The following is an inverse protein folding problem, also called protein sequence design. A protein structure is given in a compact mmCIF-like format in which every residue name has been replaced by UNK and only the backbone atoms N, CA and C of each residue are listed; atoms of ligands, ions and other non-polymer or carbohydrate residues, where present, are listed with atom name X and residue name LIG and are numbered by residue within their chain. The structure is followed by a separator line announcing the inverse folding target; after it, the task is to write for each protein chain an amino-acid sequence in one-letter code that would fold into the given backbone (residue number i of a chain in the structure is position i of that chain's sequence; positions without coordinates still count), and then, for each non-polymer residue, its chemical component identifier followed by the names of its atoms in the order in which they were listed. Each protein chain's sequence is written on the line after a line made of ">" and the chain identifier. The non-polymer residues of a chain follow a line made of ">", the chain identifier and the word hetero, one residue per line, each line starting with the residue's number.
data_IF_181662766960
#
_entry.id   IF_181662766960
#
_cell.length_a   1.000
_cell.length_b   1.000
_cell.length_c   1.000
_cell.angle_alpha   90.00
_cell.angle_beta   90.00
_cell.angle_gamma   90.00
#
_symmetry.space_group_name_H-M   'P 1'
#
loop_
_entity.id
_entity.type
_entity.pdbx_description
1 polymer ?
#
# COMPACT_ATOMS: atom_id res chain seq x y z
N UNK A 1 12.52 15.50 -9.62
CA UNK A 1 12.09 14.37 -9.16
C UNK A 1 10.77 13.81 -9.18
N UNK A 2 10.62 13.14 -9.16
CA UNK A 2 9.59 12.54 -8.75
C UNK A 2 9.38 12.21 -6.97
N UNK A 3 8.18 13.13 -6.06
CA UNK A 3 7.88 12.67 -4.94
C UNK A 3 6.58 11.51 -4.59
N UNK A 4 6.75 10.98 -3.55
CA UNK A 4 5.80 10.22 -3.37
C UNK A 4 5.60 10.45 -1.55
N UNK A 5 3.96 10.51 -1.00
CA UNK A 5 3.66 10.65 0.01
C UNK A 5 3.82 8.98 1.07
N UNK A 6 4.43 8.76 1.90
CA UNK A 6 4.56 7.67 2.44
C UNK A 6 4.25 7.60 4.13
N UNK A 7 2.39 6.85 4.13
CA UNK A 7 2.03 6.85 5.47
C UNK A 7 3.06 5.78 6.27
N UNK A 8 3.22 6.01 7.24
CA UNK A 8 4.44 5.59 7.99
C UNK A 8 3.63 4.54 8.97
N UNK A 9 4.19 3.77 9.32
CA UNK A 9 3.58 2.60 10.18
C UNK A 9 4.05 2.56 11.88
N UNK A 10 2.91 2.77 12.54
CA UNK A 10 2.87 3.88 14.13
C UNK A 10 3.78 1.98 14.62
N UNK A 11 4.56 2.49 15.93
CA UNK A 11 5.89 1.37 16.44
C UNK A 11 4.88 0.56 17.82
N UNK A 12 5.07 -0.60 17.19
CA UNK A 12 4.10 -1.18 18.13
C UNK A 12 4.70 -1.54 20.12
N UNK A 13 5.53 0.03 20.26
CA UNK A 13 5.73 -0.30 21.75
C UNK A 13 4.54 0.52 22.75
N UNK A 14 4.42 0.82 24.24
CA UNK A 14 4.20 1.48 24.90
C UNK A 14 3.59 2.63 24.82
N UNK A 15 4.58 3.30 23.95
CA UNK A 15 4.52 5.07 23.87
C UNK A 15 4.21 5.31 22.63
N UNK A 16 3.83 5.03 22.07
CA UNK A 16 3.51 4.97 20.40
C UNK A 16 4.07 6.18 19.94
N UNK A 17 5.10 6.58 20.36
CA UNK A 17 5.99 7.82 20.49
C UNK A 17 6.58 8.11 18.65
N UNK A 18 6.82 7.04 18.11
CA UNK A 18 7.58 7.33 17.13
C UNK A 18 6.93 6.63 16.01
N UNK A 19 6.56 6.34 14.63
CA UNK A 19 6.36 5.92 13.34
C UNK A 19 8.00 5.11 12.52
N UNK A 20 7.54 4.30 11.70
CA UNK A 20 8.38 3.92 10.75
C UNK A 20 8.06 3.45 9.22
N UNK A 21 9.70 3.10 8.50
CA UNK A 21 9.35 2.91 7.34
C UNK A 21 10.03 1.46 6.91
N UNK A 22 9.55 0.36 6.38
CA UNK A 22 11.38 -0.27 6.32
C UNK A 22 12.61 0.07 5.15
N UNK A 23 13.26 -0.70 5.71
CA UNK A 23 14.63 -0.33 4.78
C UNK A 23 14.62 -1.27 3.34
N UNK A 24 13.30 -2.34 3.33
CA UNK A 24 12.85 -3.20 2.08
C UNK A 24 12.00 -1.87 1.16
N UNK A 25 11.01 -1.19 1.59
CA UNK A 25 9.96 -0.31 1.30
C UNK A 25 11.06 0.86 1.12
N UNK A 26 12.03 1.41 1.29
CA UNK A 26 12.86 2.00 0.97
C UNK A 26 13.73 1.72 -0.31
N UNK A 27 13.97 0.75 -0.21
CA UNK A 27 14.83 0.08 -1.58
C UNK A 27 13.74 0.12 -2.42
N UNK A 28 12.33 -0.48 -2.45
CA UNK A 28 12.02 -1.02 -3.58
C UNK A 28 11.20 0.56 -4.15
N UNK A 29 11.07 1.73 -3.30
CA UNK A 29 11.02 2.67 -3.68
C UNK A 29 12.16 3.70 -4.10
N UNK A 30 12.99 2.97 -4.14
CA UNK A 30 14.56 3.48 -5.11
C UNK A 30 14.54 4.59 -6.41
N UNK A 31 14.78 5.50 -6.43
CA UNK A 31 14.61 6.71 -7.35
C UNK A 31 13.23 7.34 -7.58
N UNK A 32 12.70 7.15 -6.32
CA UNK A 32 11.51 8.47 -6.46
C UNK A 32 11.98 8.89 -4.76
N UNK A 33 11.29 10.09 -4.22
CA UNK A 33 11.79 10.61 -3.27
C UNK A 33 10.94 10.57 -2.34
N UNK A 34 10.83 10.15 -1.13
CA UNK A 34 9.84 9.63 -0.23
C UNK A 34 9.88 10.83 1.40
N UNK A 35 8.82 11.16 0.67
CA UNK A 35 7.78 12.19 1.94
C UNK A 35 7.80 11.31 2.92
N UNK A 36 8.04 11.30 3.82
CA UNK A 36 6.74 10.43 5.03
C UNK A 36 5.82 11.34 5.80
N UNK A 37 4.75 10.62 6.25
CA UNK A 37 3.32 11.24 6.54
C UNK A 37 3.45 10.42 8.12
N UNK A 38 3.89 10.90 9.04
CA UNK A 38 4.17 10.32 10.15
C UNK A 38 2.70 10.20 10.93
N UNK A 39 2.31 9.11 11.46
CA UNK A 39 1.24 8.62 12.32
C UNK A 39 1.25 9.74 13.54
N UNK A 40 -0.02 10.92 13.52
CA UNK A 40 -0.50 11.73 14.57
C UNK A 40 0.15 12.80 14.05
N UNK A 41 0.58 13.27 12.61
CA UNK A 41 0.37 14.70 11.91
C UNK A 41 -0.63 15.45 11.49
N UNK A 42 -1.04 16.63 12.29
CA UNK A 42 -2.04 16.75 11.85
C UNK A 42 -2.62 17.21 10.66
N UNK A 43 -4.20 16.85 10.52
CA UNK A 43 -4.52 16.78 8.97
C UNK A 43 -4.14 17.96 8.14
N UNK A 44 -4.14 18.74 8.43
CA UNK A 44 -3.88 20.10 7.06
C UNK A 44 -2.58 19.58 7.03
N UNK A 45 -1.26 19.63 8.16
CA UNK A 45 -0.05 19.07 7.52
C UNK A 45 0.64 18.00 6.41
N UNK A 46 -0.85 17.24 6.77
CA UNK A 46 -0.38 15.83 6.06
C UNK A 46 -1.06 16.00 4.83
N UNK A 47 -2.57 16.30 5.01
CA UNK A 47 -2.84 17.33 3.23
C UNK A 47 -1.76 18.06 2.61
N UNK A 48 -1.02 18.72 3.21
CA UNK A 48 0.36 19.96 2.67
C UNK A 48 0.87 19.01 1.80
N UNK A 49 1.54 17.90 2.63
CA UNK A 49 2.47 16.73 2.59
C UNK A 49 2.20 16.43 1.03
N UNK A 50 1.09 15.33 1.15
CA UNK A 50 0.15 14.73 0.43
C UNK A 50 0.17 15.63 -0.83
N UNK A 51 -0.72 16.71 -1.15
CA UNK A 51 -0.66 17.70 -1.84
C UNK A 51 0.80 17.78 -2.83
N UNK A 52 1.92 18.16 -1.96
CA UNK A 52 3.28 18.63 -2.57
C UNK A 52 3.50 17.10 -3.13
N UNK A 53 3.19 16.43 -3.24
CA UNK A 53 3.55 14.43 -3.50
C UNK A 53 2.41 14.27 -5.00
N UNK A 54 3.27 13.15 -5.82
CA UNK A 54 3.08 12.64 -6.98
C UNK A 54 1.76 11.65 -7.21
N UNK A 55 1.75 11.03 -5.72
CA UNK A 55 1.17 9.60 -5.04
C UNK A 55 1.45 9.44 -3.68
N UNK A 56 0.61 8.74 -3.45
CA UNK A 56 0.36 7.67 -1.88
C UNK A 56 0.98 6.58 -2.53
N UNK A 57 1.50 6.44 -1.04
CA UNK A 57 2.49 4.83 -0.68
C UNK A 57 1.70 5.03 0.55
N UNK A 58 1.22 3.18 0.65
CA UNK A 58 0.75 2.91 2.65
C UNK A 58 0.75 1.03 2.59
N UNK A 59 2.51 1.24 3.34
CA UNK A 59 3.16 0.15 3.73
C UNK A 59 2.02 -0.96 4.23
N UNK A 60 2.56 -2.26 4.49
CA UNK A 60 1.96 -2.98 5.35
C UNK A 60 2.49 -3.03 7.13
N UNK A 61 1.98 -3.76 7.99
CA UNK A 61 1.66 -3.86 9.28
C UNK A 61 1.52 -4.35 10.04
N UNK A 62 1.57 -4.82 11.34
CA UNK A 62 0.51 -5.07 11.89
C UNK A 62 -0.17 -4.43 12.98
N UNK A 63 -0.84 -3.20 12.79
CA UNK A 63 -0.93 -1.72 13.67
C UNK A 63 -2.45 -1.52 13.22
N UNK A 64 -3.71 -1.82 13.69
CA UNK A 64 -5.11 -1.63 13.65
C UNK A 64 -4.98 -0.59 14.60
N UNK A 65 -3.90 0.54 14.65
CA UNK A 65 -4.56 1.95 15.53
C UNK A 65 -5.41 2.72 15.04
N UNK A 66 -6.55 3.00 15.97
CA UNK A 66 -7.55 4.42 15.68
C UNK A 66 -6.65 5.45 14.77
N UNK A 67 -5.13 5.72 15.72
CA UNK A 67 -5.15 6.80 14.92
C UNK A 67 -4.70 6.42 13.44
N UNK A 68 -3.86 5.69 13.14
CA UNK A 68 -3.44 5.13 11.74
C UNK A 68 -4.67 4.74 10.95
N UNK A 69 -5.98 5.11 11.06
CA UNK A 69 -6.97 4.38 10.12
C UNK A 69 -7.67 5.94 9.69
N UNK A 70 -7.91 7.06 10.96
CA UNK A 70 -7.84 8.29 11.22
C UNK A 70 -7.32 9.10 9.74
N UNK A 71 -5.85 8.79 10.27
CA UNK A 71 -5.27 9.60 8.84
C UNK A 71 -5.06 8.68 7.56
N UNK A 72 -5.11 7.37 7.25
CA UNK A 72 -5.35 6.75 6.49
C UNK A 72 -6.68 6.87 5.72
N UNK A 73 -7.65 7.08 5.96
CA UNK A 73 -8.98 7.71 5.65
C UNK A 73 -9.01 9.16 5.26
N UNK A 74 -8.30 10.06 6.05
CA UNK A 74 -7.84 11.10 5.45
C UNK A 74 -7.51 11.46 4.20
N UNK A 75 -6.39 10.83 3.76
CA UNK A 75 -5.37 10.80 2.79
C UNK A 75 -6.37 9.94 1.97
N UNK A 76 -7.02 8.91 1.94
CA UNK A 76 -7.47 8.16 1.21
C UNK A 76 -8.65 8.83 0.55
N UNK A 77 -9.30 9.82 1.28
CA UNK A 77 -10.59 10.68 0.96
C UNK A 77 -9.96 11.65 0.04
N UNK A 78 -8.68 12.46 0.23
CA UNK A 78 -8.29 12.89 -0.25
C UNK A 78 -7.83 12.48 -1.79
N UNK A 79 -6.99 11.62 -2.12
CA UNK A 79 -6.93 10.88 -3.10
C UNK A 79 -7.80 11.19 -4.26
N UNK A 80 -8.92 10.60 -3.40
CA UNK A 80 -10.23 10.13 -4.35
C UNK A 80 -10.50 12.19 -4.71
N UNK A 81 -10.79 12.73 -4.01
CA UNK A 81 -11.18 14.13 -4.49
C UNK A 81 -10.25 14.26 -5.27
N UNK A 82 -8.48 14.55 -5.44
CA UNK A 82 -7.68 15.05 -6.12
C UNK A 82 -7.96 14.21 -7.48
N UNK A 83 -8.06 13.11 -7.76
CA UNK A 83 -8.44 12.47 -8.58
C UNK A 83 -10.09 13.12 -9.50
N UNK A 84 -10.76 12.96 -8.63
CA UNK A 84 -12.17 12.59 -9.55
C UNK A 84 -13.02 13.83 -9.49
N UNK A 85 -12.81 14.81 -7.94
CA UNK A 85 -13.18 16.41 -8.52
C UNK A 85 -12.12 17.12 -9.02
N UNK A 86 -10.87 17.49 -8.82
CA UNK A 86 -9.68 18.24 -9.27
C UNK A 86 -9.39 17.73 -10.42
N UNK A 87 -9.64 16.71 -10.77
CA UNK A 87 -9.16 16.19 -12.08
C UNK A 87 -7.33 15.61 -12.58
N UNK A 88 -7.01 15.61 -11.20
CA UNK A 88 -5.57 15.18 -10.99
C UNK A 88 -4.89 13.88 -11.35
N UNK A 89 -4.15 13.63 -11.57
CA UNK A 89 -3.56 12.22 -12.19
C UNK A 89 -2.82 11.99 -10.61
N UNK A 90 -3.30 11.22 -9.66
CA UNK A 90 -2.59 11.30 -8.42
C UNK A 90 -2.60 9.19 -8.13
N UNK A 91 -1.85 8.59 -8.30
CA UNK A 91 -1.19 7.28 -8.18
C UNK A 91 -1.64 7.00 -6.34
N UNK A 92 -2.31 5.93 -6.18
CA UNK A 92 -2.44 5.75 -4.85
C UNK A 92 -2.05 3.79 -4.94
N UNK A 93 -1.15 3.55 -3.91
CA UNK A 93 -0.61 2.00 -3.84
C UNK A 93 -0.34 1.73 -2.16
N UNK A 94 -1.56 0.85 -2.26
CA UNK A 94 -1.50 -0.30 -0.86
C UNK A 94 -0.76 -1.55 -1.22
N UNK A 95 -0.13 -1.81 -0.30
CA UNK A 95 0.86 -3.09 0.29
C UNK A 95 -0.31 -3.66 1.79
N UNK A 96 -0.62 -4.78 1.53
CA UNK A 96 -1.05 -5.67 2.57
C UNK A 96 -1.59 -4.47 3.66
N UNK A 97 -1.62 -3.90 5.18
CA UNK A 97 -2.27 -2.95 5.83
C UNK A 97 -3.00 -1.63 4.90
N UNK A 98 -2.12 -1.27 4.04
CA UNK A 98 -2.75 0.02 3.00
C UNK A 98 -3.55 -0.92 1.99
N UNK A 99 -3.58 -2.43 1.74
CA UNK A 99 -4.69 -2.63 1.01
C UNK A 99 -5.90 -2.90 1.72
N UNK A 100 -5.62 -3.76 2.59
CA UNK A 100 -7.08 -3.38 3.74
C UNK A 100 -7.50 -1.69 4.01
N UNK A 101 -6.95 -0.97 4.02
CA UNK A 101 -7.50 0.50 4.24
C UNK A 101 -8.07 0.67 2.92
N UNK A 102 -7.60 0.73 1.76
CA UNK A 102 -8.64 0.88 0.65
C UNK A 102 -9.84 -0.14 0.55
N UNK A 103 -9.92 -1.48 0.86
CA UNK A 103 -11.38 -1.67 0.86
C UNK A 103 -12.03 -1.72 1.78
N UNK A 104 -11.51 -1.07 3.14
CA UNK A 104 -12.31 -0.59 4.20
C UNK A 104 -13.01 0.40 4.24
N UNK A 105 -11.83 1.48 3.78
CA UNK A 105 -12.65 3.16 3.30
C UNK A 105 -13.32 3.29 2.32
N UNK A 106 -13.01 2.49 1.19
CA UNK A 106 -13.79 2.66 -0.53
C UNK A 106 -14.58 1.72 -0.46
N UNK A 107 -14.48 0.51 0.50
CA UNK A 107 -16.05 -0.09 0.34
C UNK A 107 -16.86 0.11 1.69
N UNK A 108 -16.62 0.68 2.85
CA UNK A 108 -17.02 1.18 3.62
C UNK A 108 -17.21 -0.98 4.37
N UNK A 109 -15.79 -1.35 4.21
CA UNK A 109 -16.17 -2.25 4.97
C UNK A 109 -14.95 -2.88 6.39
N UNK A 110 -15.94 -3.57 6.85
CA UNK A 110 -15.70 -3.38 8.20
C UNK A 110 -16.01 -4.03 9.16
N UNK A 111 -15.57 -5.22 9.87
CA UNK A 111 -14.68 -5.70 10.08
C UNK A 111 -14.41 -6.37 9.06
N UNK A 112 -12.95 -6.68 8.52
CA UNK A 112 -12.39 -7.14 7.49
C UNK A 112 -12.86 -8.96 7.91
N UNK A 113 -12.32 -10.05 7.09
CA UNK A 113 -12.64 -11.57 6.89
C UNK A 113 -10.78 -12.02 7.80
N UNK A 114 -11.34 -12.33 8.45
CA UNK A 114 -10.41 -13.51 9.26
C UNK A 114 -9.82 -14.61 8.44
N UNK A 115 -8.46 -14.77 8.06
CA UNK A 115 -7.69 -15.38 7.04
C UNK A 115 -6.25 -15.86 7.72
N UNK A 116 -6.30 -17.42 7.12
CA UNK A 116 -5.08 -18.30 7.61
C UNK A 116 -3.61 -17.35 6.81
N UNK A 117 -2.90 -16.73 6.83
CA UNK A 117 -2.36 -16.53 6.13
C UNK A 117 -1.15 -15.37 6.49
N UNK A 118 -0.94 -15.62 7.69
CA UNK A 118 -0.13 -15.40 8.94
C UNK A 118 1.82 -16.24 8.24
N UNK A 119 2.70 -15.44 7.84
CA UNK A 119 4.01 -15.75 7.82
C UNK A 119 3.86 -16.71 6.35
N UNK A 120 2.95 -16.93 5.49
CA UNK A 120 2.78 -17.61 4.41
C UNK A 120 3.59 -17.37 3.32
N UNK A 121 4.82 -17.98 3.44
CA UNK A 121 6.02 -17.69 2.47
C UNK A 121 5.88 -18.32 0.92
N UNK A 122 4.80 -19.56 1.46
CA UNK A 122 4.02 -20.19 -0.39
C UNK A 122 3.23 -19.92 -1.05
N UNK A 123 2.61 -19.25 -0.84
CA UNK A 123 1.42 -18.34 -0.94
C UNK A 123 1.56 -18.42 -2.90
N UNK A 124 -0.31 -18.30 -3.41
CA UNK A 124 0.16 -18.50 -4.40
C UNK A 124 -0.96 -16.88 -5.35
N UNK A 125 -0.68 -16.53 -6.13
CA UNK A 125 -1.23 -15.35 -7.02
C UNK A 125 -2.39 -16.38 -7.88
N UNK A 126 -3.65 -16.04 -7.94
CA UNK A 126 -4.44 -16.95 -9.01
C UNK A 126 -5.19 -15.33 -10.08
N UNK A 127 -4.71 -15.81 -11.42
CA UNK A 127 -5.20 -15.05 -12.10
C UNK A 127 -6.61 -15.06 -12.27
N UNK A 128 -7.30 -13.67 -11.97
CA UNK A 128 -9.02 -13.73 -11.88
C UNK A 128 -9.44 -13.17 -13.63
N UNK A 129 -10.16 -13.69 -13.87
CA UNK A 129 -11.20 -13.24 -15.65
C UNK A 129 -10.78 -11.94 -15.90
N UNK A 130 -11.04 -11.01 -15.16
CA UNK A 130 -11.04 -9.35 -15.48
C UNK A 130 -9.37 -9.17 -15.88
N UNK A 131 -8.96 -9.42 -15.07
CA UNK A 131 -7.06 -8.92 -15.26
C UNK A 131 -6.80 -8.52 -16.05
N UNK A 132 -7.27 -9.28 -17.48
CA UNK A 132 -7.23 -9.13 -19.12
C UNK A 132 -7.13 -7.56 -19.00
N UNK A 133 -7.80 -6.77 -18.62
CA UNK A 133 -8.09 -5.23 -18.43
C UNK A 133 -6.96 -4.34 -17.28
N UNK A 134 -5.88 -5.12 -16.57
CA UNK A 134 -5.11 -4.42 -15.91
C UNK A 134 -3.97 -3.83 -16.58
N UNK A 135 -4.05 -2.44 -16.50
CA UNK A 135 -2.71 -1.72 -16.31
C UNK A 135 -1.33 -1.86 -16.03
N UNK A 136 -1.23 -2.87 -14.85
CA UNK A 136 -0.27 -3.19 -14.45
C UNK A 136 0.30 -4.70 -14.42
N UNK A 137 -0.59 -5.15 -15.21
CA UNK A 137 -0.33 -6.58 -15.43
C UNK A 137 -0.13 -6.87 -16.96
N UNK A 138 -0.39 -5.30 -17.54
CA UNK A 138 -0.21 -5.35 -19.36
C UNK A 138 1.12 -4.67 -19.44
N UNK A 139 1.79 -3.80 -18.34
CA UNK A 139 3.12 -3.86 -18.39
C UNK A 139 4.01 -4.74 -18.03
N UNK A 140 3.80 -5.77 -16.98
CA UNK A 140 4.92 -6.99 -17.51
C UNK A 140 5.29 -7.59 -18.65
N UNK A 141 6.37 -8.13 -18.73
CA UNK A 141 6.80 -9.08 -19.57
C UNK A 141 6.15 -10.31 -19.66
N UNK A 142 6.34 -11.29 -20.32
CA UNK A 142 6.04 -12.40 -20.34
C UNK A 142 6.63 -13.32 -18.86
N UNK A 143 8.20 -13.15 -18.61
CA UNK A 143 8.61 -13.47 -17.71
C UNK A 143 8.65 -13.21 -16.93
N UNK A 144 7.81 -11.68 -16.49
CA UNK A 144 7.58 -11.23 -15.08
C UNK A 144 6.13 -11.60 -14.85
N UNK A 145 5.39 -12.23 -15.80
CA UNK A 145 4.01 -12.50 -15.20
C UNK A 145 4.48 -14.04 -14.82
N UNK A 146 4.83 -14.83 -15.70
CA UNK A 146 5.49 -16.41 -15.38
C UNK A 146 6.08 -16.51 -14.02
N UNK A 147 6.88 -14.85 -13.64
CA UNK A 147 6.94 -15.06 -12.78
C UNK A 147 6.43 -14.56 -11.26
N UNK A 148 5.41 -14.02 -11.20
CA UNK A 148 3.94 -13.67 -10.72
C UNK A 148 3.51 -14.23 -10.54
N UNK A 149 2.94 -15.87 -11.44
CA UNK A 149 2.27 -16.59 -10.93
C UNK A 149 3.26 -17.95 -11.11
N UNK A 150 4.20 -17.95 -10.65
CA UNK A 150 4.91 -19.25 -10.34
C UNK A 150 4.56 -20.10 -9.23
N UNK A 151 4.63 -21.20 -9.28
CA UNK A 151 4.47 -21.80 -7.79
C UNK A 151 5.45 -21.33 -7.11
N UNK A 152 6.95 -20.63 -7.25
CA UNK A 152 7.32 -19.90 -5.97
C UNK A 152 6.70 -19.15 -5.16
N UNK A 153 6.90 -19.29 -3.99
CA UNK A 153 5.97 -18.99 -3.19
C UNK A 153 5.76 -17.10 -3.25
N UNK A 154 4.93 -16.58 -2.87
CA UNK A 154 4.79 -15.02 -2.69
C UNK A 154 4.79 -14.93 -1.00
N UNK A 155 5.15 -13.87 -0.42
CA UNK A 155 4.96 -13.42 0.86
C UNK A 155 3.51 -12.62 1.04
N UNK A 156 2.54 -13.66 1.94
CA UNK A 156 2.04 -12.78 2.61
C UNK A 156 1.73 -13.17 4.15
N UNK A 157 1.19 -11.91 4.65
CA UNK A 157 1.66 -12.28 6.16
C UNK A 157 0.76 -11.28 6.84
N UNK A 158 -0.75 -11.86 6.39
CA UNK A 158 -2.03 -11.01 6.83
C UNK A 158 -3.22 -12.17 8.10
N UNK A 159 -3.75 -11.64 8.67
CA UNK A 159 -4.58 -12.43 9.76
C UNK A 159 -5.92 -11.45 8.92
N UNK A 160 -6.04 -10.70 8.22
CA UNK A 160 -7.36 -10.05 7.73
C UNK A 160 -7.45 -9.65 6.21
N UNK A 161 -8.16 -10.37 5.55
CA UNK A 161 -8.61 -9.02 4.12
C UNK A 161 -10.24 -9.28 3.41
N UNK A 162 -10.12 -9.97 2.37
CA UNK A 162 -11.57 -9.33 2.29
C UNK A 162 -11.87 -10.72 1.39
N UNK A 163 -12.68 -11.93 1.57
CA UNK A 163 -13.14 -12.73 0.61
C UNK A 163 -13.99 -12.13 -0.71
N UNK A 164 -13.66 -13.24 -1.47
CA UNK A 164 -13.88 -12.61 -2.96
C UNK A 164 -15.50 -12.72 -3.18
N UNK A 165 -16.61 -13.28 -2.02
CA UNK A 165 -17.54 -13.11 -2.15
C UNK A 165 -18.31 -11.82 -1.75
N UNK A 166 -17.53 -11.48 -0.12
CA UNK A 166 -17.95 -9.64 0.13
C UNK A 166 -17.52 -8.85 -0.73
N UNK A 167 -16.14 -9.21 -1.70
CA UNK A 167 -15.75 -8.34 -2.60
C UNK A 167 -16.73 -8.06 -3.57
N UNK A 168 -17.51 -8.93 -3.80
CA UNK A 168 -18.33 -9.56 -5.28
C UNK A 168 -19.76 -8.82 -4.55
N UNK A 169 -20.17 -8.70 -3.37
CA UNK A 169 -21.01 -8.49 -3.37
C UNK A 169 -21.09 -7.23 -2.25
N UNK A 170 -20.19 -6.39 -2.34
CA UNK A 170 -19.84 -4.62 -1.92
C UNK A 170 -19.89 -4.11 -3.71
N UNK A 171 -21.35 -3.40 -3.59
CA UNK A 171 -20.93 -2.42 -4.61
C UNK A 171 -20.41 -1.61 -4.97
N UNK A 172 -19.59 -0.76 -3.92
CA UNK A 172 -18.79 0.01 -4.00
C UNK A 172 -17.71 0.11 -4.62
N UNK A 173 -16.85 -1.14 -3.89
CA UNK A 173 -16.05 -1.74 -4.36
C UNK A 173 -16.00 -2.27 -5.74
N UNK A 174 -17.13 -3.26 -6.68
CA UNK A 174 -16.78 -3.74 -7.75
C UNK A 174 -17.26 -2.54 -8.70
N UNK A 175 -17.74 -1.19 -8.51
CA UNK A 175 -17.53 -0.02 -9.21
C UNK A 175 -16.85 0.54 -9.37
N UNK A 176 -15.53 0.46 -8.15
CA UNK A 176 -14.18 1.50 -7.70
C UNK A 176 -12.91 0.25 -8.50
N UNK A 177 -12.80 -1.11 -8.19
CA UNK A 177 -11.99 -1.94 -8.65
C UNK A 177 -12.36 -3.21 -9.15
N UNK A 178 -11.42 -3.40 -10.12
CA UNK A 178 -11.24 -4.87 -10.99
C UNK A 178 -10.35 -5.67 -10.18
N UNK A 179 -10.73 -6.48 -9.92
CA UNK A 179 -10.16 -8.29 -9.24
C UNK A 179 -9.21 -8.70 -10.23
N UNK A 180 -7.97 -8.38 -10.20
CA UNK A 180 -6.52 -8.89 -10.88
C UNK A 180 -6.47 -10.71 -10.44
N UNK A 181 -6.28 -10.47 -9.44
CA UNK A 181 -5.86 -12.20 -8.87
C UNK A 181 -6.78 -12.11 -7.09
N UNK A 182 -6.61 -13.54 -6.97
CA UNK A 182 -7.14 -14.19 -5.73
C UNK A 182 -6.08 -14.97 -5.57
N UNK A 183 -6.03 -15.40 -4.07
CA UNK A 183 -5.47 -16.42 -3.16
C UNK A 183 -6.26 -17.42 -2.26
N UNK A 184 -5.52 -18.15 -1.69
CA UNK A 184 -5.97 -19.35 -1.19
C UNK A 184 -5.40 -18.98 0.14
N UNK A 185 -6.13 -18.95 1.34
CA UNK A 185 -5.06 -18.77 2.64
C UNK A 185 -5.16 -20.61 3.03
N UNK A 186 -4.55 -20.70 4.23
CA UNK A 186 -3.99 -22.24 4.67
C UNK A 186 -5.46 -23.58 4.51
N UNK A 187 -6.46 -22.83 4.52
CA UNK A 187 -7.60 -23.52 4.99
C UNK A 187 -8.77 -23.25 3.67
N UNK A 188 -7.67 -23.09 2.68
CA UNK A 188 -8.46 -22.95 1.42
C UNK A 188 -9.70 -21.93 0.97
N UNK A 189 -9.60 -21.02 1.96
CA UNK A 189 -10.58 -19.81 1.80
C UNK A 189 -9.91 -18.91 0.52
N UNK A 190 -10.63 -18.69 -0.62
CA UNK A 190 -10.70 -17.71 -0.94
C UNK A 190 -10.70 -16.24 -1.06
N UNK A 191 -9.56 -15.58 -0.99
CA UNK A 191 -9.62 -13.89 -1.34
C UNK A 191 -8.99 -12.69 -2.16
N UNK A 192 -9.38 -11.92 -2.36
CA UNK A 192 -9.07 -10.99 -2.93
C UNK A 192 -7.20 -10.71 -2.68
N UNK A 193 -6.24 -10.51 -3.78
CA UNK A 193 -4.98 -10.56 -3.68
C UNK A 193 -4.46 -9.61 -4.79
N UNK A 194 -5.10 -9.31 -5.34
CA UNK A 194 -4.47 -7.67 -6.02
C UNK A 194 -6.08 -7.30 -7.06
N UNK A 195 -6.05 -6.36 -6.63
CA UNK A 195 -7.03 -5.19 -7.32
C UNK A 195 -6.30 -3.73 -8.06
N UNK A 196 -6.96 -3.53 -8.86
CA UNK A 196 -6.70 -2.01 -9.66
C UNK A 196 -7.89 -1.11 -9.98
N UNK A 197 -7.67 0.35 -9.89
CA UNK A 197 -8.93 1.07 -9.79
C UNK A 197 -9.75 1.09 -11.51
N UNK A 198 -10.61 0.86 -11.83
CA UNK A 198 -10.94 1.07 -13.52
C UNK A 198 -10.54 2.44 -14.31
N UNK A 199 -10.73 3.37 -13.06
CA UNK A 199 -10.45 4.70 -13.62
C UNK A 199 -9.48 5.50 -12.62
N UNK A 200 -9.37 5.11 -11.24
CA UNK A 200 -8.63 5.84 -10.17
C UNK A 200 -7.44 4.96 -10.89
N UNK A 201 -6.35 5.22 -10.23
CA UNK A 201 -4.98 5.15 -10.59
C UNK A 201 -4.55 4.48 -9.26
N UNK A 202 -5.68 3.56 -8.83
CA UNK A 202 -5.18 3.15 -7.64
C UNK A 202 -5.07 1.51 -7.29
N UNK A 203 -4.01 0.83 -7.03
CA UNK A 203 -3.45 -0.30 -6.73
C UNK A 203 -3.13 -0.67 -5.02
N UNK A 204 -3.79 -2.43 -4.96
CA UNK A 204 -3.76 -2.87 -4.33
C UNK A 204 -3.54 -3.83 -3.71
N UNK A 205 -2.46 -4.53 -3.55
CA UNK A 205 -1.47 -5.64 -3.38
C UNK A 205 -2.21 -6.29 -2.08
N UNK A 206 -2.73 -7.42 -1.52
CA UNK A 206 -2.26 -8.06 -0.23
C UNK A 206 -1.17 -9.12 0.19
N UNK A 207 0.26 -8.91 -1.37
CA UNK A 207 1.10 -9.96 -0.59
C UNK A 207 1.99 -8.59 -0.63
N UNK A 208 3.25 -8.73 -0.62
CA UNK A 208 4.68 -8.29 -0.47
C UNK A 208 5.78 -7.82 -1.50
N UNK A 209 5.24 -7.35 -2.79
CA UNK A 209 6.78 -7.24 -3.65
C UNK A 209 7.36 -6.82 -2.93
N UNK A 210 7.46 -6.21 -2.14
CA UNK A 210 9.04 -5.09 -1.40
C UNK A 210 9.99 -6.25 -1.04
N UNK A 211 9.98 -7.56 -0.71
CA UNK A 211 10.38 -8.61 0.04
C UNK A 211 10.47 -9.75 -0.96
N UNK A 212 10.36 -9.39 -2.46
CA UNK A 212 10.69 -10.66 -3.33
C UNK A 212 11.69 -10.13 -4.54
N UNK A 213 12.24 -11.03 -4.18
CA UNK A 213 13.00 -11.01 -6.00
C UNK A 213 12.45 -11.11 -7.09
N UNK A 214 12.74 -10.46 -8.17
CA UNK A 214 11.92 -10.28 -9.43
C UNK A 214 10.87 -9.83 -9.46
N UNK A 215 10.37 -8.65 -8.78
CA UNK A 215 8.81 -7.79 -8.55
C UNK A 215 9.54 -6.70 -8.99
N UNK A 216 10.54 -5.99 -8.98
CA UNK A 216 11.42 -4.73 -9.00
C UNK A 216 10.37 -3.60 -10.03
N UNK A 217 9.53 -4.75 -11.61
CA UNK A 217 8.84 -4.02 -12.67
C UNK A 217 7.85 -3.45 -11.81
N UNK A 218 7.07 -3.66 -10.96
CA UNK A 218 5.83 -3.15 -10.19
C UNK A 218 6.05 -1.80 -9.04
N UNK A 219 7.69 -1.67 -9.14
CA UNK A 219 8.25 -0.81 -8.94
C UNK A 219 8.28 0.24 -9.98
N UNK A 220 8.96 -0.05 -10.92
CA UNK A 220 9.05 0.60 -12.25
C UNK A 220 7.61 1.14 -12.61
N UNK A 221 7.09 -0.06 -12.58
CA UNK A 221 5.28 0.63 -12.77
C UNK A 221 5.08 1.37 -12.41
N UNK A 222 4.89 1.86 -10.53
CA UNK A 222 4.45 2.91 -10.00
C UNK A 222 5.22 4.00 -10.52
N UNK A 223 6.89 4.26 -10.36
CA UNK A 223 7.35 5.45 -10.51
C UNK A 223 7.23 6.19 -12.21
N UNK A 224 6.72 4.98 -13.04
CA UNK A 224 5.64 5.39 -14.18
C UNK A 224 4.11 6.40 -14.30
N UNK A 225 3.65 5.44 -13.29
CA UNK A 225 2.43 6.25 -12.44
C UNK A 225 2.33 7.53 -11.81
N UNK A 226 3.40 8.04 -11.03
CA UNK A 226 3.96 9.27 -10.24
C UNK A 226 4.05 10.04 -11.39
N UNK A 227 4.57 9.81 -12.60
CA UNK A 227 5.34 10.90 -14.03
C UNK A 227 4.12 11.32 -14.51
N UNK A 228 2.97 10.72 -14.48
CA UNK A 228 1.75 11.05 -14.89
C UNK A 228 1.45 12.05 -14.42
N UNK A 229 1.08 12.27 -13.24
CA UNK A 229 0.83 13.39 -12.10
C UNK A 229 1.96 14.53 -12.09
N UNK A 230 1.10 15.68 -11.71
CA UNK A 230 2.30 16.94 -11.02
C UNK A 230 1.78 16.95 -9.89
N UNK A 231 2.80 17.94 -8.97
CA UNK A 231 2.83 18.14 -7.42
C UNK A 231 1.87 19.09 -7.84
N UNK A 232 0.42 19.41 -6.66
CA UNK A 232 -0.53 20.43 -6.76
C UNK A 232 0.56 21.57 -6.01
N UNK A 233 1.58 21.50 -5.12
CA UNK A 233 2.19 22.34 -4.33
C UNK A 233 3.45 21.97 -4.08
N UNK A 234 4.09 23.13 -3.58
CA UNK A 234 5.87 22.81 -2.77
C UNK A 234 5.50 22.39 -2.26
N UNK A 235 6.94 21.63 -1.87
CA UNK A 235 7.12 20.66 -0.22
C UNK A 235 7.52 21.93 0.87
N UNK A 236 6.81 21.68 1.95
CA UNK A 236 6.49 22.21 3.34
C UNK A 236 7.91 21.99 3.86
N UNK A 237 9.49 22.45 3.35
CA UNK A 237 10.56 21.86 3.97
C UNK A 237 10.32 22.11 4.86
N UNK A 238 10.58 23.13 6.09
CA UNK A 238 10.30 23.28 7.60
C UNK A 238 9.60 22.30 8.37
N UNK A 239 8.59 21.82 7.58
CA UNK A 239 7.83 20.59 8.21
C UNK A 239 8.17 19.15 8.37
N UNK A 240 9.11 19.16 7.32
CA UNK A 240 9.78 17.82 7.10
C UNK A 240 10.31 16.76 8.72
N UNK A 241 9.84 15.12 8.97
CA UNK A 241 10.44 14.82 9.68
C UNK A 241 11.67 14.28 9.57
N UNK A 242 12.52 14.22 10.78
CA UNK A 242 13.81 14.06 10.58
C UNK A 242 14.07 12.39 10.62
N UNK A 243 14.97 11.90 9.30
CA UNK A 243 14.72 10.82 8.86
C UNK A 243 15.61 10.20 9.91
N UNK A 244 15.43 8.75 10.66
CA UNK A 244 16.44 8.73 12.06
C UNK A 244 16.54 7.10 11.43
N UNK A 245 17.74 6.38 11.69
CA UNK A 245 17.94 5.17 11.98
C UNK A 245 17.31 4.68 13.13
N UNK A 246 17.00 3.57 13.05
CA UNK A 246 16.29 2.81 13.99
C UNK A 246 16.79 2.02 14.79
N UNK A 247 16.72 1.81 16.08
CA UNK A 247 17.81 1.70 17.13
C UNK A 247 17.74 -0.34 17.17
N UNK A 248 16.22 -0.27 17.00
CA UNK A 248 15.42 -1.69 16.78
C UNK A 248 15.37 -2.36 15.92
N UNK A 249 16.24 -3.72 15.67
CA UNK A 249 15.35 -4.77 14.66
C UNK A 249 13.93 -5.07 14.19
N UNK A 250 13.52 -4.22 13.17
CA UNK A 250 11.74 -4.72 13.56
C UNK A 250 11.88 -6.36 13.07
N UNK A 251 11.14 -7.10 13.65
CA UNK A 251 10.60 -8.34 13.56
C UNK A 251 9.52 -8.09 12.51
N UNK A 252 8.79 -8.55 11.19
CA UNK A 252 8.03 -8.98 10.73
C UNK A 252 8.26 -9.94 9.61
N UNK A 253 7.27 -10.95 9.41
CA UNK A 253 7.29 -12.04 8.61
C UNK A 253 8.70 -13.25 8.97
N UNK A 254 8.87 -13.13 9.80
CA UNK A 254 9.94 -14.19 10.73
C UNK A 254 11.78 -13.19 9.99
N UNK A 255 11.78 -11.98 9.89
CA UNK A 255 12.75 -11.64 9.34
C UNK A 255 13.09 -10.31 10.35
N UNK A 256 14.61 -10.18 10.86
CA UNK A 256 14.95 -9.08 11.35
C UNK A 256 15.52 -8.20 9.51
N UNK A 257 14.63 -7.01 9.93
CA UNK A 257 15.06 -5.71 9.01
C UNK A 257 15.52 -4.52 9.95
N UNK A 258 16.18 -4.01 8.65
CA UNK A 258 16.22 -2.36 9.37
C UNK A 258 15.30 -1.56 8.77
N UNK A 259 15.16 -0.32 9.78
CA UNK A 259 13.88 0.30 9.82
C UNK A 259 14.54 2.26 9.48
N UNK A 260 13.76 2.87 9.15
CA UNK A 260 13.78 4.35 9.40
C UNK A 260 12.52 4.86 10.71
N UNK A 261 13.02 5.84 11.29
CA UNK A 261 12.04 6.21 12.06
C UNK A 261 11.63 7.52 12.32
N UNK A 262 10.55 7.71 12.27
CA UNK A 262 9.92 9.62 12.52
C UNK A 262 9.32 9.42 13.78
N UNK A 263 9.29 10.35 14.44
CA UNK A 263 8.80 11.29 15.22
C UNK A 263 7.89 12.45 14.80
N UNK A 264 6.45 12.60 15.32
CA UNK A 264 5.77 13.96 15.06
C UNK A 264 5.86 14.66 16.19
N UNK A 265 6.65 14.91 16.86
CA UNK A 265 7.08 16.33 17.63
C UNK A 265 8.62 16.13 17.41
N UNK A 266 8.84 17.74 17.31
CA UNK A 266 10.02 18.45 17.11
C UNK A 266 10.34 18.49 18.40
#
# INVERSE_FOLDING_TARGET
>A
MVRIAVLTMPASNRLHTYSYITEETVKWLRGIEVVPVVVGTDLNLAAALMRSCHGLYMGGGPAYEPTYFLLARHLLTLAVHMNYRLGLYFPVWGVCHGFQMLVAVLGSVWPLDSLDAMIHTDGHLRRNREASGSRLLKAATVSQRRLLYAKKGRVFSHQHGISLQRFLGNESLKRLFRICCTSLDRDGKEYVSLIEGFDLPFYGLQFHPEYEGGLGWMSAFLRRELMKGAAEQALPLESLPLLQPCPIAWTAYGMAGNCYRFSSNR
#
